data_IF_051171517007
#
_entry.id   IF_051171517007
#
_cell.length_a   1.000
_cell.length_b   1.000
_cell.length_c   1.000
_cell.angle_alpha   90.00
_cell.angle_beta   90.00
_cell.angle_gamma   90.00
#
_symmetry.space_group_name_H-M   'P 1'
#
loop_
_entity.id
_entity.type
_entity.pdbx_description
1 polymer ?
#
# COMPACT_ATOMS: atom_id res chain seq x y z
N UNK A 1 -15.69 13.86 -24.58
CA UNK A 1 -16.51 12.62 -25.33
C UNK A 1 -16.92 11.84 -23.59
N UNK A 2 -17.31 11.17 -23.78
CA UNK A 2 -18.10 9.97 -22.69
C UNK A 2 -17.98 8.62 -23.32
N UNK A 3 -17.91 7.80 -22.18
CA UNK A 3 -17.62 6.46 -22.52
C UNK A 3 -19.39 5.98 -22.50
N UNK A 4 -19.20 5.35 -23.52
CA UNK A 4 -20.59 4.96 -23.73
C UNK A 4 -21.67 3.70 -23.06
N UNK A 5 -22.72 4.22 -22.26
CA UNK A 5 -23.52 3.62 -21.14
C UNK A 5 -23.34 2.26 -21.66
N UNK A 6 -24.60 1.85 -22.95
CA UNK A 6 -24.41 0.03 -22.78
C UNK A 6 -23.32 -0.77 -22.85
N UNK A 7 -22.00 -0.53 -23.41
CA UNK A 7 -20.84 -1.65 -23.55
C UNK A 7 -20.47 -1.61 -22.36
N UNK A 8 -20.02 -0.21 -21.47
CA UNK A 8 -19.66 -0.66 -20.26
C UNK A 8 -20.96 -1.19 -19.52
N UNK A 9 -21.84 -1.03 -19.53
CA UNK A 9 -22.86 -1.59 -18.62
C UNK A 9 -22.69 -3.11 -18.89
N UNK A 10 -22.90 -3.79 -20.48
CA UNK A 10 -22.52 -5.12 -20.58
C UNK A 10 -21.46 -6.12 -20.34
N UNK A 11 -20.25 -5.12 -20.13
CA UNK A 11 -19.08 -5.40 -19.72
C UNK A 11 -18.90 -5.98 -18.09
N UNK A 12 -19.57 -4.94 -17.35
CA UNK A 12 -19.55 -4.88 -16.24
C UNK A 12 -20.50 -6.15 -15.61
N UNK A 13 -21.44 -6.46 -16.30
CA UNK A 13 -22.94 -7.80 -15.98
C UNK A 13 -22.19 -8.98 -16.20
N UNK A 14 -21.37 -8.80 -17.93
CA UNK A 14 -20.68 -9.93 -17.87
C UNK A 14 -19.63 -10.24 -16.78
N UNK A 15 -18.55 -9.68 -16.13
CA UNK A 15 -17.38 -9.57 -15.19
C UNK A 15 -17.91 -10.32 -14.19
N UNK A 16 -19.19 -9.60 -13.60
CA UNK A 16 -19.99 -10.12 -12.31
C UNK A 16 -20.37 -11.70 -12.45
N UNK A 17 -21.09 -11.88 -13.68
CA UNK A 17 -21.33 -13.60 -14.36
C UNK A 17 -19.99 -14.09 -14.29
N UNK A 18 -18.66 -13.79 -14.56
CA UNK A 18 -17.79 -14.88 -14.38
C UNK A 18 -17.40 -15.04 -13.59
N UNK A 19 -17.37 -13.45 -12.42
CA UNK A 19 -17.04 -14.04 -10.67
C UNK A 19 -17.85 -14.86 -9.82
N UNK A 20 -19.42 -14.89 -10.50
CA UNK A 20 -20.23 -15.61 -9.74
C UNK A 20 -20.22 -16.66 -9.49
N UNK A 21 -19.90 -17.12 -8.04
CA UNK A 21 -19.93 -18.39 -7.43
C UNK A 21 -21.14 -19.00 -6.59
N UNK A 22 -21.19 -20.37 -6.51
CA UNK A 22 -22.28 -21.01 -5.32
C UNK A 22 -21.77 -20.29 -4.10
N UNK A 23 -22.50 -19.76 -2.98
CA UNK A 23 -22.54 -19.43 -1.74
C UNK A 23 -21.14 -18.11 -1.48
N UNK A 24 -20.95 -17.60 -2.36
CA UNK A 24 -20.35 -16.39 -2.42
C UNK A 24 -20.30 -15.30 -2.59
N UNK A 25 -20.14 -13.97 -1.81
CA UNK A 25 -20.91 -12.39 -2.00
C UNK A 25 -20.82 -12.13 -3.66
N UNK A 26 -21.20 -11.21 -3.88
CA UNK A 26 -21.19 -10.83 -5.40
C UNK A 26 -19.91 -9.94 -5.43
N UNK A 27 -18.95 -10.09 -6.75
CA UNK A 27 -17.98 -9.34 -6.61
C UNK A 27 -18.04 -7.77 -6.74
N UNK A 28 -17.74 -7.23 -6.04
CA UNK A 28 -18.14 -5.58 -6.37
C UNK A 28 -17.34 -5.14 -7.62
N UNK A 29 -17.90 -3.63 -8.61
CA UNK A 29 -17.52 -3.40 -9.12
C UNK A 29 -16.72 -1.86 -8.76
N UNK A 30 -15.26 -1.86 -8.73
CA UNK A 30 -14.76 -1.11 -8.32
C UNK A 30 -14.43 0.29 -9.38
N UNK A 31 -14.48 1.17 -9.17
CA UNK A 31 -14.19 2.47 -10.05
C UNK A 31 -12.77 2.94 -9.96
N UNK A 32 -12.50 3.03 -10.89
CA UNK A 32 -11.14 3.77 -10.38
C UNK A 32 -11.06 5.58 -11.14
N UNK A 33 -10.95 6.00 -9.98
CA UNK A 33 -11.07 7.56 -9.96
C UNK A 33 -10.92 8.38 -9.11
N UNK A 34 -10.61 9.96 -9.66
CA UNK A 34 -10.12 10.85 -8.56
C UNK A 34 -11.03 10.90 -7.67
N UNK A 35 -12.20 10.70 -7.44
CA UNK A 35 -13.38 11.13 -6.59
C UNK A 35 -13.57 10.24 -5.14
N UNK A 36 -12.85 8.46 -5.73
CA UNK A 36 -13.05 7.67 -4.58
C UNK A 36 -12.32 7.90 -3.61
N UNK A 37 -12.33 6.87 -2.58
CA UNK A 37 -11.63 6.57 -0.93
C UNK A 37 -10.09 6.74 -2.00
N UNK A 38 -9.24 7.39 -1.13
CA UNK A 38 -8.33 7.14 -0.71
C UNK A 38 -7.30 5.46 -1.02
N UNK A 39 -6.52 5.13 -1.60
CA UNK A 39 -6.28 3.62 -1.53
C UNK A 39 -4.81 3.60 -0.67
N UNK A 40 -5.10 3.65 0.58
CA UNK A 40 -3.55 3.36 1.38
C UNK A 40 -3.29 2.16 1.52
N UNK A 41 -2.58 1.52 2.36
CA UNK A 41 -1.96 0.38 2.96
C UNK A 41 -3.49 -0.51 3.19
N UNK A 42 -4.06 0.26 4.56
CA UNK A 42 -5.57 -0.60 4.66
C UNK A 42 -6.21 -0.58 3.92
N UNK A 43 -6.50 -0.04 2.98
CA UNK A 43 -7.86 -0.19 1.73
C UNK A 43 -6.86 -1.86 1.18
N UNK A 44 -5.64 -1.85 0.60
CA UNK A 44 -4.94 -2.70 0.47
C UNK A 44 -5.19 -4.06 0.41
N UNK A 45 -4.80 -4.00 1.99
CA UNK A 45 -5.56 -5.26 3.23
C UNK A 45 -7.03 -5.64 3.21
N UNK A 46 -7.66 -4.22 2.96
CA UNK A 46 -9.22 -4.85 3.01
C UNK A 46 -9.61 -5.64 1.51
N UNK A 47 -8.63 -5.32 0.55
CA UNK A 47 -8.97 -5.57 -1.17
C UNK A 47 -8.87 -6.88 -0.87
N UNK A 48 -6.99 -6.96 -0.22
CA UNK A 48 -6.56 -8.26 -0.55
C UNK A 48 -7.25 -9.81 -0.26
N UNK A 49 -8.20 -9.20 0.92
CA UNK A 49 -8.91 -10.16 1.70
C UNK A 49 -10.31 -11.04 0.60
N UNK A 50 -10.64 -9.85 -0.20
CA UNK A 50 -11.75 -10.57 -1.31
C UNK A 50 -11.57 -11.74 -2.18
N UNK A 51 -12.23 -12.25 -2.53
CA UNK A 51 -11.61 -13.35 -3.73
C UNK A 51 -11.83 -13.28 -5.11
N UNK A 52 -12.55 -12.39 -5.49
CA UNK A 52 -12.79 -11.17 -6.36
C UNK A 52 -12.74 -9.93 -6.86
N UNK A 53 -12.32 -9.21 -7.45
CA UNK A 53 -12.23 -7.44 -7.68
C UNK A 53 -12.44 -7.57 -9.22
N UNK A 54 -13.34 -6.60 -9.40
CA UNK A 54 -14.18 -6.05 -10.68
C UNK A 54 -13.42 -4.67 -10.87
N UNK A 55 -12.16 -4.39 -11.56
CA UNK A 55 -11.61 -2.94 -12.30
C UNK A 55 -12.36 -2.38 -13.01
N UNK A 56 -12.73 -1.05 -12.85
CA UNK A 56 -13.31 -0.28 -13.70
C UNK A 56 -12.59 0.71 -14.24
N UNK A 57 -12.35 0.81 -15.27
CA UNK A 57 -11.49 1.67 -15.69
C UNK A 57 -12.15 2.81 -17.10
N UNK A 58 -12.29 4.14 -16.12
CA UNK A 58 -12.59 5.01 -17.48
C UNK A 58 -11.56 5.56 -18.07
N UNK A 59 -12.17 5.76 -19.61
CA UNK A 59 -11.66 7.01 -20.27
C UNK A 59 -12.01 8.06 -20.99
N UNK A 60 -11.57 9.27 -21.08
CA UNK A 60 -12.04 10.06 -21.75
C UNK A 60 -12.48 11.59 -20.69
N UNK A 61 -13.94 12.01 -20.87
CA UNK A 61 -14.07 13.22 -19.43
C UNK A 61 -14.56 12.10 -18.69
N UNK A 62 -15.17 11.13 -18.75
CA UNK A 62 -15.59 9.79 -17.52
C UNK A 62 -16.46 9.05 -17.95
N UNK A 63 -17.18 8.33 -17.19
CA UNK A 63 -18.13 7.48 -17.56
C UNK A 63 -19.68 8.44 -17.03
N UNK A 64 -20.80 7.58 -17.89
CA UNK A 64 -22.05 8.64 -17.19
C UNK A 64 -22.56 8.62 -16.14
N UNK A 65 -22.81 9.53 -14.98
CA UNK A 65 -23.36 9.46 -13.73
C UNK A 65 -24.38 8.21 -13.54
N UNK A 66 -25.02 8.33 -14.44
CA UNK A 66 -26.38 7.24 -14.01
C UNK A 66 -25.97 5.67 -13.96
N UNK A 67 -25.00 5.36 -14.52
CA UNK A 67 -23.83 4.30 -14.85
C UNK A 67 -23.45 3.74 -13.55
N UNK A 68 -22.68 4.70 -13.24
CA UNK A 68 -21.78 4.91 -11.65
C UNK A 68 -22.98 4.69 -10.76
N UNK A 69 -23.93 5.09 -10.27
CA UNK A 69 -25.07 4.97 -9.68
C UNK A 69 -25.93 3.83 -9.46
N UNK A 70 -25.90 2.98 -10.68
CA UNK A 70 -26.61 2.24 -11.07
C UNK A 70 -25.59 0.61 -10.71
N UNK A 71 -24.43 0.95 -11.09
CA UNK A 71 -23.69 -0.39 -11.47
C UNK A 71 -22.26 -0.28 -10.49
N UNK A 72 -21.40 0.97 -9.86
CA UNK A 72 -20.37 0.95 -9.30
C UNK A 72 -20.88 0.82 -7.98
N UNK A 73 -20.11 -0.11 -7.34
CA UNK A 73 -20.39 -0.20 -5.79
C UNK A 73 -18.89 0.92 -4.72
N UNK A 74 -18.45 0.79 -5.22
CA UNK A 74 -17.04 1.80 -5.03
C UNK A 74 -16.28 2.37 -5.94
N UNK A 75 -15.65 2.88 -5.82
CA UNK A 75 -14.46 3.92 -6.32
C UNK A 75 -13.16 4.44 -4.96
N UNK A 76 -12.04 4.23 -5.79
CA UNK A 76 -10.58 4.28 -5.81
C UNK A 76 -9.92 5.28 -5.99
N UNK A 77 -9.04 5.67 -5.24
CA UNK A 77 -8.32 7.13 -6.13
C UNK A 77 -6.92 6.54 -5.39
N UNK A 78 -5.87 6.41 -6.49
CA UNK A 78 -4.44 6.47 -6.22
C UNK A 78 -3.83 8.21 -5.96
N UNK A 79 -4.60 8.96 -6.07
CA UNK A 79 -4.27 10.34 -5.54
C UNK A 79 -4.88 11.49 -6.42
N UNK A 80 -4.34 12.68 -5.95
CA UNK A 80 -4.53 14.15 -6.03
C UNK A 80 -3.98 14.34 -7.20
N UNK A 81 -4.33 13.92 -8.23
CA UNK A 81 -3.62 14.00 -10.32
C UNK A 81 -4.33 12.89 -10.98
N UNK A 82 -4.84 13.66 -12.08
CA UNK A 82 -5.22 13.08 -13.51
C UNK A 82 -4.91 12.12 -14.30
N UNK A 83 -5.07 10.90 -14.30
CA UNK A 83 -4.65 9.85 -15.46
C UNK A 83 -5.57 10.40 -16.92
N UNK A 84 -4.74 10.04 -18.22
CA UNK A 84 -5.46 9.52 -19.42
C UNK A 84 -6.85 8.41 -19.12
N UNK A 85 -6.40 7.72 -18.12
CA UNK A 85 -7.49 6.73 -17.86
C UNK A 85 -7.49 5.85 -16.50
N UNK A 86 -8.12 5.00 -16.53
CA UNK A 86 -8.19 3.96 -14.86
C UNK A 86 -7.19 3.02 -15.08
N UNK A 87 -6.22 2.78 -16.36
CA UNK A 87 -5.81 1.25 -15.99
C UNK A 87 -4.39 1.43 -15.53
N UNK A 88 -4.27 2.59 -15.39
CA UNK A 88 -2.33 2.52 -14.97
C UNK A 88 -2.87 2.45 -13.34
N UNK A 89 -4.03 3.01 -12.90
CA UNK A 89 -4.27 3.03 -11.43
C UNK A 89 -4.91 1.53 -11.11
N UNK A 90 -5.16 1.01 -11.96
CA UNK A 90 -5.86 -0.71 -11.93
C UNK A 90 -4.28 -1.62 -12.42
N UNK A 91 -3.51 -0.95 -12.65
CA UNK A 91 -2.34 -1.77 -12.71
C UNK A 91 -1.60 -1.17 -10.91
N UNK A 92 -1.32 -0.52 -10.50
CA UNK A 92 -0.91 -0.21 -9.30
C UNK A 92 -1.84 -1.41 -7.86
N UNK A 93 -3.09 -0.86 -7.97
CA UNK A 93 -4.33 -1.68 -7.06
C UNK A 93 -3.88 -3.22 -6.92
N UNK A 94 -3.69 -3.77 -8.44
CA UNK A 94 -3.39 -5.12 -8.70
C UNK A 94 -1.84 -5.37 -8.22
N UNK A 95 -0.74 -4.89 -8.14
CA UNK A 95 0.51 -4.80 -7.58
C UNK A 95 0.35 -5.46 -6.21
N UNK A 96 -0.20 -3.53 -5.77
CA UNK A 96 -0.37 -3.67 -4.18
C UNK A 96 -1.53 -5.04 -3.36
N UNK A 97 -2.09 -5.34 -3.91
CA UNK A 97 -3.01 -6.39 -3.71
C UNK A 97 -2.58 -7.39 -3.11
N UNK A 98 -1.45 -8.13 -4.84
CA UNK A 98 -1.00 -9.57 -5.35
C UNK A 98 0.22 -9.41 -4.18
N UNK A 99 1.11 -8.62 -4.03
CA UNK A 99 1.81 -8.48 -2.74
C UNK A 99 1.58 -9.24 -1.81
N UNK A 100 0.66 -9.17 -1.22
CA UNK A 100 -0.13 -9.65 0.16
C UNK A 100 -0.70 -11.14 -0.38
N UNK A 101 -1.00 -11.62 -1.14
CA UNK A 101 -1.74 -12.50 -1.22
C UNK A 101 -0.59 -13.58 -0.97
N UNK A 102 -0.94 -14.98 -0.43
CA UNK A 102 -0.07 -15.93 0.35
C UNK A 102 0.41 -16.65 -1.07
N UNK A 103 2.04 -16.71 -0.79
CA UNK A 103 2.77 -17.97 -1.79
C UNK A 103 3.25 -16.68 -2.99
N UNK A 104 2.43 -15.59 -3.06
CA UNK A 104 3.39 -14.90 -4.20
C UNK A 104 4.54 -14.42 -4.01
N UNK A 105 4.99 -13.66 -2.74
CA UNK A 105 6.40 -13.38 -2.43
C UNK A 105 7.21 -14.61 -2.11
N UNK A 106 8.55 -14.92 -2.38
CA UNK A 106 9.32 -15.70 -2.37
C UNK A 106 9.44 -15.57 -1.01
N UNK A 107 9.00 -14.91 0.69
CA UNK A 107 9.48 -14.37 1.70
C UNK A 107 8.24 -13.76 1.78
N UNK A 108 6.96 -14.55 2.62
CA UNK A 108 6.37 -13.76 3.16
C UNK A 108 6.33 -12.92 4.40
N UNK A 109 7.33 -12.93 4.87
CA UNK A 109 7.75 -11.70 6.13
C UNK A 109 8.39 -10.59 5.47
N UNK A 110 8.73 -10.44 3.96
CA UNK A 110 9.06 -9.41 3.22
C UNK A 110 7.75 -9.14 3.28
N UNK A 111 6.66 -9.11 2.74
CA UNK A 111 5.25 -8.09 2.41
C UNK A 111 4.99 -8.13 4.12
N UNK A 112 5.23 -8.14 5.08
CA UNK A 112 4.84 -7.72 6.68
C UNK A 112 5.80 -6.41 7.21
N UNK A 113 7.04 -6.49 6.61
CA UNK A 113 8.12 -5.66 6.81
C UNK A 113 7.55 -4.70 6.41
N UNK A 114 7.01 -4.34 5.02
CA UNK A 114 7.17 -3.20 4.11
C UNK A 114 6.82 -2.26 5.14
N UNK A 115 6.80 -0.63 4.28
CA UNK A 115 6.44 0.53 4.75
C UNK A 115 4.85 0.62 5.13
N UNK A 116 4.18 0.96 5.99
CA UNK A 116 2.38 1.09 6.55
C UNK A 116 2.42 0.04 6.78
N UNK A 117 2.77 -1.27 6.99
CA UNK A 117 1.98 -2.39 7.13
C UNK A 117 1.80 -2.41 8.98
N UNK A 118 2.44 -1.90 9.36
CA UNK A 118 2.26 -1.38 10.81
C UNK A 118 2.15 0.01 11.38
N UNK A 119 1.67 0.95 9.73
CA UNK A 119 1.72 2.27 10.42
C UNK A 119 3.10 2.86 10.27
N UNK A 120 4.17 2.42 10.28
CA UNK A 120 5.36 3.10 10.07
C UNK A 120 6.05 2.97 8.80
N UNK A 121 7.63 3.88 8.55
CA UNK A 121 7.88 3.76 6.93
C UNK A 121 8.90 2.52 7.53
N UNK A 122 9.68 1.84 7.04
CA UNK A 122 10.31 0.62 6.34
C UNK A 122 11.87 1.79 7.30
N UNK A 123 12.56 0.81 7.69
CA UNK A 123 14.19 0.91 7.75
C UNK A 123 14.89 1.24 6.45
N UNK A 124 16.30 1.60 6.80
CA UNK A 124 16.93 1.21 5.58
C UNK A 124 17.49 -0.07 5.64
N UNK A 125 17.79 -0.47 3.95
CA UNK A 125 18.33 -1.55 3.33
C UNK A 125 19.81 -1.34 3.22
N UNK A 126 20.78 -2.29 3.85
CA UNK A 126 22.33 -2.20 3.08
C UNK A 126 22.34 -3.66 1.86
N UNK A 127 23.32 -3.34 1.26
CA UNK A 127 23.77 -4.60 0.50
C UNK A 127 25.42 -4.70 0.27
N UNK A 128 25.81 -4.98 -0.22
CA UNK A 128 27.37 -5.81 -0.36
C UNK A 128 27.69 -4.33 -1.75
N UNK A 129 29.01 -3.64 -1.60
CA UNK A 129 29.94 -3.78 -0.72
C UNK A 129 29.48 -3.49 0.55
N UNK A 130 30.47 -4.24 1.66
CA UNK A 130 30.26 -3.58 2.95
C UNK A 130 30.76 -1.72 3.28
N UNK A 131 31.02 -1.79 2.82
CA UNK A 131 31.81 -0.16 2.29
C UNK A 131 32.04 0.15 1.31
N UNK A 132 31.01 1.89 1.48
CA UNK A 132 31.28 2.58 -0.06
C UNK A 132 31.38 4.01 0.31
N UNK A 133 32.56 4.25 -0.32
CA UNK A 133 33.04 5.68 -0.37
C UNK A 133 33.09 6.28 1.25
N UNK A 134 33.75 5.08 1.96
CA UNK A 134 33.76 5.73 3.61
C UNK A 134 32.74 5.55 4.47
N UNK A 135 31.56 5.49 3.55
CA UNK A 135 30.53 4.62 4.58
C UNK A 135 30.24 3.47 4.90
N UNK A 136 30.12 2.71 6.10
CA UNK A 136 30.06 1.57 6.28
C UNK A 136 28.53 0.93 6.62
N UNK A 137 28.36 -0.69 6.29
CA UNK A 137 26.97 -0.91 6.86
C UNK A 137 27.16 -0.98 8.30
N UNK A 138 26.10 -0.61 8.99
CA UNK A 138 25.75 -0.18 10.40
C UNK A 138 26.37 -1.93 10.99
N UNK A 139 27.73 -1.63 12.36
CA UNK A 139 27.70 -2.97 12.58
C UNK A 139 26.93 -4.17 13.19
N UNK A 140 25.81 -3.58 13.38
CA UNK A 140 24.88 -4.82 14.36
C UNK A 140 24.14 -5.27 13.52
N UNK A 141 24.15 -4.91 11.96
CA UNK A 141 23.23 -5.87 10.81
C UNK A 141 24.52 -6.58 10.26
N UNK A 142 25.74 -6.78 10.60
CA UNK A 142 26.87 -8.04 10.65
C UNK A 142 27.11 -8.73 11.89
N UNK A 143 26.42 -8.42 12.79
CA UNK A 143 26.79 -9.18 14.55
C UNK A 143 26.28 -10.12 13.95
N UNK A 144 25.15 -10.89 13.57
CA UNK A 144 23.95 -12.17 13.20
C UNK A 144 23.40 -12.29 14.68
N UNK A 145 23.47 -11.01 15.39
CA UNK A 145 22.12 -11.22 16.53
C UNK A 145 21.00 -10.61 15.74
N UNK A 146 20.26 -11.74 15.82
CA UNK A 146 19.10 -11.31 15.69
C UNK A 146 18.11 -10.37 16.43
N UNK A 147 18.11 -10.22 17.45
CA UNK A 147 17.38 -9.29 18.70
C UNK A 147 17.79 -7.94 18.37
N UNK A 148 19.24 -7.32 18.23
CA UNK A 148 19.75 -6.37 17.70
C UNK A 148 19.75 -5.71 16.49
N UNK A 149 19.52 -6.56 15.62
CA UNK A 149 18.87 -6.52 14.25
C UNK A 149 18.07 -6.01 14.55
N UNK A 150 16.81 -6.88 14.82
CA UNK A 150 15.54 -6.27 15.32
C UNK A 150 15.00 -5.07 15.63
N UNK A 151 15.67 -4.95 16.79
CA UNK A 151 15.52 -3.30 17.44
C UNK A 151 16.01 -2.34 16.75
N UNK A 152 17.12 -2.77 16.28
CA UNK A 152 18.19 -1.35 15.41
C UNK A 152 17.03 -1.42 13.88
N UNK A 153 16.13 -2.20 13.10
CA UNK A 153 15.30 -1.98 12.25
C UNK A 153 14.30 -1.10 13.32
N UNK A 154 13.50 -1.46 14.23
CA UNK A 154 12.72 -0.65 14.86
C UNK A 154 12.77 0.51 14.75
N UNK A 155 14.23 0.92 15.89
CA UNK A 155 14.18 2.29 15.92
C UNK A 155 14.85 2.72 14.87
N UNK A 156 15.24 2.33 13.72
CA UNK A 156 14.99 3.21 12.54
C UNK A 156 14.02 3.54 11.62
N UNK A 157 13.15 2.36 11.80
CA UNK A 157 11.53 2.99 11.41
C UNK A 157 10.50 3.95 11.98
N UNK A 158 10.73 3.83 13.17
CA UNK A 158 10.41 5.05 14.19
C UNK A 158 11.20 6.31 14.03
N UNK A 159 12.26 6.19 13.72
CA UNK A 159 13.22 7.95 13.43
C UNK A 159 12.95 8.01 11.91
N UNK A 160 12.75 7.23 11.31
CA UNK A 160 13.02 7.76 9.44
C UNK A 160 10.88 8.15 9.19
N UNK A 161 10.63 7.65 9.74
CA UNK A 161 8.93 8.07 10.64
C UNK A 161 8.49 10.07 10.48
N UNK A 162 9.45 9.65 11.75
CA UNK A 162 9.63 11.08 12.41
C UNK A 162 10.35 12.01 11.61
N UNK A 163 11.07 11.86 10.66
CA UNK A 163 11.63 12.80 10.14
C UNK A 163 10.91 12.78 8.96
N UNK A 164 10.25 11.80 8.14
CA UNK A 164 10.01 11.84 7.15
C UNK A 164 8.35 12.13 6.88
N UNK A 165 7.47 11.25 7.51
CA UNK A 165 6.14 11.01 7.86
C UNK A 165 5.80 11.55 9.17
N UNK A 166 5.90 12.52 9.82
CA UNK A 166 5.71 12.83 10.88
C UNK A 166 4.60 12.76 11.53
N UNK A 167 3.54 13.25 10.42
CA UNK A 167 1.74 12.51 10.80
C UNK A 167 1.36 10.99 11.00
N UNK A 168 2.21 10.35 10.19
CA UNK A 168 1.72 8.64 10.62
C UNK A 168 1.70 8.67 12.42
N UNK A 169 2.78 9.33 12.83
CA UNK A 169 3.00 8.61 14.14
C UNK A 169 2.45 9.37 14.99
N UNK A 170 1.29 10.57 14.58
CA UNK A 170 0.30 11.10 15.36
C UNK A 170 -1.07 10.28 15.79
N UNK A 171 -1.20 9.26 14.55
CA UNK A 171 -2.19 8.20 14.74
C UNK A 171 -1.92 6.68 15.24
N UNK A 172 -0.94 6.62 16.05
CA UNK A 172 0.05 5.62 16.67
C UNK A 172 0.22 5.42 18.00
N UNK A 173 -0.34 4.45 18.68
CA UNK A 173 -0.34 4.57 20.39
C UNK A 173 0.81 3.56 20.04
N UNK A 174 2.20 4.33 20.20
CA UNK A 174 3.11 3.53 20.43
C UNK A 174 3.59 2.90 22.36
N UNK A 175 3.70 2.20 22.36
CA UNK A 175 4.16 1.58 23.35
C UNK A 175 5.82 1.88 24.09
N UNK A 176 5.97 2.13 25.82
CA UNK A 176 6.97 2.13 25.87
C UNK A 176 7.86 2.01 25.64
N UNK A 177 8.74 0.57 25.01
CA UNK A 177 9.53 0.61 24.22
C UNK A 177 9.82 1.13 23.06
N UNK A 178 9.20 1.51 21.90
CA UNK A 178 9.14 2.59 20.69
C UNK A 178 9.05 3.76 21.11
N UNK A 179 8.18 4.28 22.34
CA UNK A 179 9.00 5.86 22.89
C UNK A 179 10.33 6.14 23.43
N UNK A 180 10.59 4.71 23.88
CA UNK A 180 12.47 5.26 24.10
C UNK A 180 13.29 4.97 22.99
N UNK A 181 12.80 4.23 22.14
CA UNK A 181 13.78 4.02 20.83
C UNK A 181 13.17 5.28 20.22
N UNK A 182 12.73 5.36 19.94
CA UNK A 182 12.83 7.07 19.05
C UNK A 182 13.35 8.06 19.95
N UNK A 183 13.14 8.31 20.68
CA UNK A 183 13.98 8.51 22.02
C UNK A 183 15.68 8.81 21.59
N UNK A 184 15.85 7.74 21.52
CA UNK A 184 17.32 7.19 21.45
C UNK A 184 17.68 7.75 19.78
N UNK A 185 17.13 7.58 19.06
CA UNK A 185 17.13 7.97 17.31
C UNK A 185 17.50 9.59 17.68
N UNK A 186 16.47 10.34 18.38
CA UNK A 186 16.41 11.79 18.36
C UNK A 186 17.53 12.17 18.95
N UNK A 187 17.92 11.60 19.82
CA UNK A 187 19.12 12.00 20.65
C UNK A 187 20.43 11.61 19.63
N UNK A 188 20.85 10.67 18.79
CA UNK A 188 21.51 10.36 18.03
C UNK A 188 21.27 11.60 16.88
N UNK A 189 20.49 11.43 16.57
CA UNK A 189 20.29 12.61 15.06
C UNK A 189 20.68 13.85 15.35
N UNK A 190 20.33 14.67 16.65
CA UNK A 190 21.18 15.89 17.12
C UNK A 190 22.21 15.75 17.59
N UNK A 191 23.09 14.64 17.72
CA UNK A 191 24.56 14.57 17.87
C UNK A 191 25.19 14.69 16.54
N UNK A 192 24.25 14.32 15.54
CA UNK A 192 25.16 13.99 14.00
C UNK A 192 24.86 15.43 13.51
N UNK A 193 24.19 16.34 13.82
CA UNK A 193 23.94 17.79 13.21
C UNK A 193 25.01 19.14 13.77
#
# INVERSE_FOLDING_TARGET
MVMAVEPLRSAIKAARANAARDDAEPAKASLLSPQGRPLDQEAVKELARREDLILVCGRYEGIDERLIELEIDEEWSIGDYVLSGGELAAAVLIDAVTRLLPGVLGDEQSAQQDSFMDGLLDCQHFTRPEKIDGQAVPPVLLSGDHGAIERWRRKQSLGRTWLRRPELLEGLALDTESEAMLAEFKDEYRKLK
#
